data_IF_080550556766
#
_entry.id   IF_080550556766
#
_cell.length_a   1.000
_cell.length_b   1.000
_cell.length_c   1.000
_cell.angle_alpha   90.00
_cell.angle_beta   90.00
_cell.angle_gamma   90.00
#
_symmetry.space_group_name_H-M   'P 1'
#
loop_
_entity.id
_entity.type
_entity.pdbx_description
1 polymer ?
#
# COMPACT_ATOMS: atom_id res chain seq x y z
N UNK A 1 51.30 -13.43 -54.24
CA UNK A 1 50.23 -14.14 -54.80
C UNK A 1 49.14 -12.74 -54.73
N UNK A 2 48.95 -12.23 -55.96
CA UNK A 2 47.62 -12.10 -56.39
C UNK A 2 46.30 -11.18 -55.43
N UNK A 3 46.36 -9.69 -55.33
CA UNK A 3 45.88 -9.44 -56.51
C UNK A 3 45.66 -7.88 -56.59
N UNK A 4 45.56 -6.73 -57.24
CA UNK A 4 44.44 -4.93 -57.37
C UNK A 4 43.47 -5.22 -56.68
N UNK A 5 42.81 -3.67 -56.55
CA UNK A 5 42.74 -2.80 -57.60
C UNK A 5 41.70 -2.20 -56.43
N UNK A 6 41.39 -0.61 -56.90
CA UNK A 6 41.26 0.86 -56.56
C UNK A 6 39.87 1.43 -57.00
N UNK A 7 38.83 1.64 -56.57
CA UNK A 7 37.37 2.85 -56.32
C UNK A 7 36.19 2.55 -58.02
N UNK A 8 36.02 3.38 -57.45
CA UNK A 8 35.12 5.12 -57.03
C UNK A 8 33.84 5.11 -56.77
N UNK A 9 33.35 6.32 -56.08
CA UNK A 9 32.55 7.05 -55.31
C UNK A 9 31.71 7.51 -57.06
N UNK A 10 30.33 6.92 -56.46
CA UNK A 10 29.47 8.03 -57.16
C UNK A 10 28.15 8.75 -56.47
N UNK A 11 28.35 10.16 -56.89
CA UNK A 11 27.31 11.35 -56.58
C UNK A 11 25.81 10.82 -57.92
N UNK A 12 24.83 10.59 -57.00
CA UNK A 12 23.73 11.23 -57.84
C UNK A 12 22.59 11.30 -57.43
N UNK A 13 21.95 12.47 -57.34
CA UNK A 13 20.70 12.81 -57.37
C UNK A 13 19.08 12.55 -56.64
N UNK A 14 18.89 13.50 -55.66
CA UNK A 14 17.96 13.82 -55.48
C UNK A 14 16.76 13.92 -56.44
N UNK A 15 15.48 13.23 -55.98
CA UNK A 15 14.29 13.07 -56.87
C UNK A 15 13.17 13.67 -55.20
N UNK A 16 12.84 14.31 -56.23
CA UNK A 16 11.27 15.18 -55.09
C UNK A 16 10.37 14.46 -56.01
N UNK A 17 9.62 13.45 -54.56
CA UNK A 17 8.22 12.96 -55.29
C UNK A 17 7.47 13.88 -54.48
N UNK A 18 6.14 14.40 -55.02
CA UNK A 18 5.04 15.01 -54.02
C UNK A 18 3.90 14.34 -54.72
N UNK A 19 3.13 13.50 -53.81
CA UNK A 19 1.87 13.12 -53.87
C UNK A 19 0.82 13.09 -52.40
N UNK A 20 0.06 13.75 -52.74
CA UNK A 20 -1.73 13.65 -52.14
C UNK A 20 -1.73 12.98 -50.74
N UNK A 21 -2.26 14.36 -50.17
CA UNK A 21 -2.70 14.20 -48.60
C UNK A 21 -4.35 13.97 -49.35
N UNK A 22 -4.97 12.54 -48.74
CA UNK A 22 -6.40 12.69 -48.09
C UNK A 22 -7.52 12.83 -47.50
N UNK A 23 -8.17 14.05 -47.61
CA UNK A 23 -9.04 14.71 -46.75
C UNK A 23 -10.21 13.95 -46.00
N UNK A 24 -10.07 13.25 -44.97
CA UNK A 24 -11.58 12.19 -44.95
C UNK A 24 -11.81 13.18 -43.44
N UNK A 25 -13.23 13.72 -43.93
CA UNK A 25 -14.16 13.90 -43.38
C UNK A 25 -14.19 12.85 -42.03
N UNK A 26 -14.04 13.10 -40.89
CA UNK A 26 -14.58 12.37 -39.82
C UNK A 26 -15.55 12.98 -39.00
N UNK A 27 -17.25 12.49 -39.19
CA UNK A 27 -18.08 12.33 -38.74
C UNK A 27 -18.13 12.19 -36.91
N UNK A 28 -17.87 13.07 -36.35
CA UNK A 28 -17.53 13.68 -34.91
C UNK A 28 -19.07 12.81 -34.29
N UNK A 29 -18.63 11.46 -33.55
CA UNK A 29 -19.72 10.74 -32.86
C UNK A 29 -20.07 11.73 -31.18
N UNK A 30 -21.08 12.18 -31.03
CA UNK A 30 -21.03 12.60 -29.65
C UNK A 30 -20.17 11.93 -28.59
N UNK A 31 -19.21 12.32 -27.96
CA UNK A 31 -18.94 11.64 -26.72
C UNK A 31 -19.67 11.60 -26.00
N UNK A 32 -20.23 10.68 -25.12
CA UNK A 32 -21.23 10.04 -24.16
C UNK A 32 -19.90 10.54 -23.15
N UNK A 33 -20.00 11.54 -22.08
CA UNK A 33 -19.42 12.47 -20.64
C UNK A 33 -19.42 10.85 -19.96
N UNK A 34 -18.46 10.34 -19.54
CA UNK A 34 -18.15 9.72 -18.70
C UNK A 34 -18.43 9.93 -17.62
N UNK A 35 -19.32 9.94 -17.04
CA UNK A 35 -19.71 10.21 -15.12
C UNK A 35 -18.78 10.27 -14.51
N UNK A 36 -18.15 11.77 -14.21
CA UNK A 36 -17.28 11.49 -13.01
C UNK A 36 -16.95 10.96 -12.33
N UNK A 37 -15.84 10.16 -11.57
CA UNK A 37 -15.65 9.58 -10.43
C UNK A 37 -16.14 10.57 -9.26
N UNK A 38 -16.50 10.39 -8.11
CA UNK A 38 -16.84 10.89 -6.96
C UNK A 38 -15.36 11.50 -7.04
N UNK A 39 -15.11 12.35 -6.74
CA UNK A 39 -13.99 13.52 -6.50
C UNK A 39 -13.68 13.45 -4.59
N UNK A 40 -12.72 12.79 -4.45
CA UNK A 40 -12.31 12.61 -3.14
C UNK A 40 -12.15 14.51 -2.21
N UNK A 41 -12.80 15.43 -2.93
CA UNK A 41 -12.74 16.96 -2.37
C UNK A 41 -13.36 17.11 -1.18
N UNK A 42 -14.20 16.19 -0.51
CA UNK A 42 -14.80 16.08 0.56
C UNK A 42 -14.43 15.17 1.44
N UNK A 43 -14.34 15.09 2.85
CA UNK A 43 -13.70 13.94 4.12
C UNK A 43 -15.12 12.85 3.53
N UNK A 44 -14.71 11.73 3.45
CA UNK A 44 -15.55 10.61 3.26
C UNK A 44 -16.03 10.35 4.62
N UNK A 45 -17.26 10.11 4.80
CA UNK A 45 -18.51 10.12 6.07
C UNK A 45 -18.32 8.32 6.24
N UNK A 46 -17.66 8.56 7.44
CA UNK A 46 -17.35 6.83 8.15
C UNK A 46 -18.42 7.33 9.82
N UNK A 47 -18.82 6.03 10.12
CA UNK A 47 -19.63 5.31 11.63
C UNK A 47 -18.30 5.60 11.78
N UNK A 48 -18.17 6.02 14.07
CA UNK A 48 -17.52 6.02 14.92
C UNK A 48 -18.18 4.89 15.81
N UNK A 49 -19.43 4.33 15.70
CA UNK A 49 -19.70 3.42 16.35
C UNK A 49 -18.83 2.45 16.65
N UNK A 50 -18.90 1.61 17.91
CA UNK A 50 -18.31 0.65 18.20
C UNK A 50 -19.21 -0.66 17.79
N UNK A 51 -18.52 -1.63 17.34
CA UNK A 51 -18.89 -3.18 16.86
C UNK A 51 -19.87 -3.70 17.57
N UNK A 52 -21.00 -3.99 17.49
CA UNK A 52 -21.57 -5.17 18.74
C UNK A 52 -20.49 -6.20 18.85
N UNK A 53 -20.28 -6.63 20.28
CA UNK A 53 -19.13 -7.03 20.64
C UNK A 53 -18.41 -8.68 19.79
N UNK A 54 -19.54 -9.11 18.66
CA UNK A 54 -18.84 -10.00 17.96
C UNK A 54 -18.22 -10.12 16.32
N UNK A 55 -18.07 -8.66 15.92
CA UNK A 55 -17.89 -8.48 14.57
C UNK A 55 -17.09 -9.00 13.67
N UNK A 56 -15.75 -8.75 14.28
CA UNK A 56 -14.48 -9.16 13.97
C UNK A 56 -13.47 -8.81 14.58
N UNK A 57 -12.53 -10.40 14.50
CA UNK A 57 -11.28 -10.56 15.41
C UNK A 57 -9.99 -10.64 14.22
N UNK A 58 -9.29 -9.68 14.47
CA UNK A 58 -7.73 -9.18 14.17
C UNK A 58 -6.90 -10.40 15.05
N UNK A 59 -6.02 -11.00 14.25
CA UNK A 59 -4.90 -11.41 14.53
C UNK A 59 -3.61 -11.10 14.38
N UNK A 60 -2.66 -11.31 15.31
CA UNK A 60 -1.22 -10.92 14.52
C UNK A 60 -0.08 -11.99 15.57
N UNK A 61 1.19 -12.02 14.80
CA UNK A 61 1.90 -13.12 15.41
C UNK A 61 1.87 -12.41 16.31
N UNK A 62 2.93 -13.36 17.40
CA UNK A 62 4.08 -12.41 18.93
C UNK A 62 5.25 -12.55 18.13
N UNK A 63 5.92 -11.39 18.08
CA UNK A 63 6.97 -10.84 18.01
C UNK A 63 8.16 -11.93 18.10
N UNK A 64 8.01 -12.99 18.82
CA UNK A 64 8.90 -14.18 19.21
C UNK A 64 9.10 -15.56 18.49
N UNK A 65 7.22 -15.56 17.41
CA UNK A 65 7.25 -16.76 16.55
C UNK A 65 8.12 -16.97 16.13
N UNK A 66 8.85 -18.16 15.68
CA UNK A 66 10.04 -18.77 15.43
C UNK A 66 9.86 -18.11 14.12
N UNK A 67 9.38 -17.48 13.14
CA UNK A 67 9.49 -17.30 11.84
C UNK A 67 9.92 -15.61 11.51
N UNK A 68 9.17 -15.30 12.95
CA UNK A 68 9.51 -13.72 12.92
C UNK A 68 11.28 -13.04 13.53
N UNK A 69 11.34 -14.50 14.53
CA UNK A 69 12.65 -14.14 15.30
C UNK A 69 13.59 -14.78 13.59
N UNK A 70 13.50 -15.31 13.29
CA UNK A 70 14.42 -15.67 11.95
C UNK A 70 14.10 -14.48 11.00
N UNK A 71 13.17 -13.91 10.57
CA UNK A 71 13.35 -12.51 9.88
C UNK A 71 14.13 -11.46 10.55
N UNK A 72 13.89 -10.98 11.78
CA UNK A 72 14.78 -10.09 12.77
C UNK A 72 15.84 -10.68 12.72
N UNK A 73 16.51 -11.69 13.29
CA UNK A 73 17.77 -11.66 12.42
C UNK A 73 18.51 -12.07 11.54
N UNK A 74 17.80 -12.83 10.66
CA UNK A 74 18.65 -12.68 9.24
C UNK A 74 18.51 -11.32 8.54
N UNK A 75 18.13 -10.93 8.79
CA UNK A 75 18.50 -9.37 8.28
C UNK A 75 18.69 -8.19 9.22
N UNK A 76 18.99 -8.49 10.14
CA UNK A 76 19.45 -7.82 11.16
C UNK A 76 18.70 -6.22 11.75
N UNK A 77 17.59 -6.70 11.53
CA UNK A 77 16.52 -5.59 12.41
C UNK A 77 16.57 -4.58 13.18
N UNK A 78 17.13 -5.38 14.23
CA UNK A 78 17.70 -4.71 15.56
C UNK A 78 18.74 -3.58 15.52
N UNK A 79 19.61 -4.01 14.61
CA UNK A 79 20.60 -2.75 14.58
C UNK A 79 20.77 -1.38 13.94
N UNK A 80 19.29 -2.19 12.86
CA UNK A 80 18.71 -1.13 11.81
C UNK A 80 17.55 0.16 12.92
N UNK A 81 17.15 -0.76 13.67
CA UNK A 81 16.23 0.08 15.15
C UNK A 81 16.71 0.90 15.73
N UNK A 82 17.94 0.66 16.17
CA UNK A 82 18.88 0.64 17.61
C UNK A 82 19.30 1.97 17.02
N UNK A 83 19.48 2.71 16.04
CA UNK A 83 20.25 4.03 15.18
C UNK A 83 18.80 5.17 16.13
N UNK A 84 17.43 4.63 16.20
CA UNK A 84 16.70 5.65 16.63
C UNK A 84 16.05 5.18 18.15
N UNK A 85 15.70 6.62 18.73
CA UNK A 85 15.63 6.47 20.31
C UNK A 85 13.91 6.16 20.43
N UNK A 86 12.78 6.70 19.28
CA UNK A 86 11.58 6.56 19.66
C UNK A 86 10.80 5.40 19.02
N UNK A 87 9.59 5.37 18.65
CA UNK A 87 9.05 4.45 18.48
C UNK A 87 9.09 4.68 16.53
N UNK A 88 8.53 5.96 15.95
CA UNK A 88 7.94 6.57 15.16
C UNK A 88 9.36 6.69 14.19
N UNK A 89 10.67 6.62 14.90
CA UNK A 89 11.63 7.01 14.41
C UNK A 89 12.32 5.46 13.70
N UNK A 90 12.32 4.56 14.90
CA UNK A 90 12.17 2.75 14.31
C UNK A 90 11.32 2.98 13.27
N UNK A 91 10.19 3.25 13.38
CA UNK A 91 9.09 2.70 12.06
C UNK A 91 9.79 3.64 10.97
N UNK A 92 10.57 4.64 10.86
CA UNK A 92 11.01 5.22 9.61
C UNK A 92 12.34 5.02 8.99
N UNK A 93 13.08 4.30 10.40
CA UNK A 93 14.19 3.78 9.38
C UNK A 93 13.94 2.13 9.07
N UNK A 94 13.25 1.47 9.72
CA UNK A 94 12.88 0.13 8.88
C UNK A 94 11.78 0.62 7.54
N UNK A 95 11.01 1.63 7.26
CA UNK A 95 10.73 2.11 5.97
C UNK A 95 11.81 2.14 5.04
N UNK A 96 12.79 2.85 5.67
CA UNK A 96 13.78 3.12 4.64
C UNK A 96 14.39 2.07 4.40
N UNK A 97 15.05 1.19 5.15
CA UNK A 97 15.26 0.13 4.65
C UNK A 97 15.03 -0.94 3.69
N UNK A 98 13.12 -0.69 3.98
CA UNK A 98 12.62 -2.35 2.78
C UNK A 98 12.56 -1.28 1.56
N UNK A 99 12.37 0.19 1.64
CA UNK A 99 12.33 1.08 0.63
C UNK A 99 14.24 0.72 -0.68
N UNK A 100 15.13 0.32 0.18
CA UNK A 100 16.21 0.15 -0.20
C UNK A 100 16.40 -1.06 -0.52
N UNK A 101 15.75 -2.27 -0.34
CA UNK A 101 15.79 -3.54 -0.38
C UNK A 101 14.76 -3.70 -1.77
N UNK A 102 13.84 -3.55 -2.07
CA UNK A 102 12.99 -3.62 -2.79
C UNK A 102 12.95 -2.81 -4.13
N UNK A 103 12.45 -3.14 -5.42
CA UNK A 103 13.05 -2.23 -6.19
C UNK A 103 11.53 -2.03 -7.44
N UNK A 104 10.79 -1.50 -7.12
CA UNK A 104 9.50 -1.28 -8.11
C UNK A 104 8.78 -1.70 -9.23
N UNK A 105 8.02 -2.51 -10.21
CA UNK A 105 7.98 -2.10 -11.35
C UNK A 105 5.66 -2.49 -11.16
N UNK A 106 5.69 -2.44 -11.65
CA UNK A 106 4.10 -1.92 -11.59
C UNK A 106 3.55 -2.93 -12.82
N UNK A 107 4.85 -3.63 -13.60
CA UNK A 107 4.33 -4.60 -15.26
C UNK A 107 4.57 -5.98 -14.55
N UNK A 108 5.52 -6.58 -13.36
CA UNK A 108 5.96 -7.38 -12.96
C UNK A 108 5.32 -7.79 -11.90
N UNK A 109 4.40 -8.96 -12.02
CA UNK A 109 3.67 -9.23 -10.65
C UNK A 109 4.93 -10.63 -10.43
N UNK A 110 4.82 -10.24 -8.67
CA UNK A 110 5.18 -11.71 -7.96
C UNK A 110 4.55 -12.50 -7.95
N UNK A 111 4.99 -13.54 -7.66
CA UNK A 111 4.28 -15.08 -7.82
C UNK A 111 4.45 -14.84 -5.91
N UNK A 112 5.36 -14.67 -5.50
CA UNK A 112 5.53 -14.65 -3.89
C UNK A 112 4.92 -13.74 -2.47
N UNK A 113 4.24 -14.26 -1.95
CA UNK A 113 3.04 -13.80 -0.66
C UNK A 113 4.29 -13.85 0.18
N UNK A 114 4.67 -14.94 0.67
CA UNK A 114 5.51 -14.70 2.05
C UNK A 114 6.83 -13.28 2.24
N UNK A 115 6.98 -12.67 3.09
CA UNK A 115 7.88 -11.82 3.14
C UNK A 115 9.32 -12.26 2.99
N UNK A 116 9.41 -13.25 3.56
CA UNK A 116 10.89 -13.80 3.15
C UNK A 116 11.50 -14.20 2.17
N UNK A 117 10.62 -14.59 1.46
CA UNK A 117 10.80 -15.25 0.05
C UNK A 117 10.75 -14.05 -1.04
N UNK A 118 9.90 -13.05 -0.65
CA UNK A 118 9.54 -11.53 -1.73
C UNK A 118 11.45 -11.24 -1.47
N UNK A 119 11.93 -11.17 0.17
CA UNK A 119 12.76 -10.41 0.31
C UNK A 119 14.02 -11.21 -0.51
N UNK A 120 13.97 -12.73 -0.81
CA UNK A 120 14.90 -13.46 -1.33
C UNK A 120 15.06 -13.04 -3.09
N UNK A 121 13.68 -12.80 -3.55
CA UNK A 121 13.93 -12.46 -4.75
C UNK A 121 14.40 -11.23 -5.24
N UNK A 122 14.22 -10.36 -4.15
CA UNK A 122 14.98 -8.68 -4.58
C UNK A 122 15.98 -9.01 -4.51
N UNK A 123 16.91 -9.85 -3.78
CA UNK A 123 18.20 -10.07 -3.65
C UNK A 123 18.91 -10.68 -4.25
N UNK A 124 17.71 -11.58 -5.49
CA UNK A 124 18.17 -12.07 -6.91
C UNK A 124 18.06 -11.12 -8.15
N UNK A 125 17.76 -9.84 -7.98
CA UNK A 125 17.34 -8.60 -9.20
C UNK A 125 16.16 -8.41 -9.08
N UNK A 126 14.55 -9.22 -8.89
CA UNK A 126 13.70 -9.37 -9.28
C UNK A 126 12.65 -8.30 -8.50
N UNK A 127 12.32 -7.71 -9.67
CA UNK A 127 11.39 -6.52 -9.53
C UNK A 127 9.83 -6.75 -8.62
N UNK A 128 9.44 -6.02 -8.13
CA UNK A 128 7.62 -6.33 -7.14
C UNK A 128 6.82 -4.87 -7.18
N UNK A 129 5.84 -5.35 -6.55
CA UNK A 129 4.53 -4.19 -6.78
C UNK A 129 4.32 -3.94 -5.41
N UNK A 130 3.38 -3.02 -5.13
CA UNK A 130 3.44 -1.81 -4.31
C UNK A 130 2.65 -3.48 -3.61
N UNK A 131 2.17 -4.08 -2.96
CA UNK A 131 1.96 -5.57 -2.68
C UNK A 131 2.84 -6.16 -1.45
N UNK A 132 3.67 -6.03 -2.26
CA UNK A 132 4.97 -7.04 -1.65
C UNK A 132 5.83 -6.07 -1.02
N UNK A 133 5.75 -4.93 -0.85
CA UNK A 133 5.98 -3.57 -0.44
C UNK A 133 5.48 -3.62 1.01
N UNK A 134 4.11 -3.46 1.23
CA UNK A 134 3.33 -3.60 2.04
C UNK A 134 3.37 -4.88 3.24
N UNK A 135 3.33 -6.00 1.96
CA UNK A 135 3.85 -7.31 2.72
C UNK A 135 5.18 -7.20 3.79
N UNK A 136 5.84 -6.73 3.04
CA UNK A 136 7.14 -7.01 3.87
C UNK A 136 7.43 -6.05 5.07
N UNK A 137 7.16 -5.09 4.75
CA UNK A 137 7.28 -3.72 5.87
C UNK A 137 5.91 -3.98 6.96
N UNK A 138 4.37 -4.78 6.40
CA UNK A 138 4.16 -5.49 8.05
C UNK A 138 4.38 -6.24 8.50
N UNK A 139 5.61 -7.24 7.98
CA UNK A 139 6.32 -8.30 8.52
C UNK A 139 7.51 -7.75 9.54
N UNK A 140 8.20 -6.69 8.91
CA UNK A 140 9.26 -6.41 9.41
C UNK A 140 9.06 -5.71 10.75
N UNK A 141 7.70 -5.23 10.90
CA UNK A 141 7.48 -4.34 11.81
C UNK A 141 6.58 -5.06 12.79
N UNK A 142 6.30 -6.01 12.25
CA UNK A 142 5.50 -7.23 13.69
C UNK A 142 6.99 -8.02 14.12
N UNK A 143 8.07 -8.39 13.31
CA UNK A 143 8.73 -8.98 13.66
C UNK A 143 9.68 -7.88 14.80
N UNK A 144 9.60 -6.62 15.07
CA UNK A 144 10.14 -5.63 16.00
C UNK A 144 8.98 -5.57 17.01
N UNK A 145 8.23 -6.16 17.18
CA UNK A 145 6.65 -5.97 18.35
C UNK A 145 5.80 -5.01 17.97
N UNK A 146 6.29 -4.28 17.36
CA UNK A 146 4.91 -3.48 17.17
C UNK A 146 4.10 -3.89 15.95
N UNK A 147 2.36 -4.21 16.41
CA UNK A 147 1.17 -4.70 15.78
C UNK A 147 1.38 -3.97 14.12
N UNK A 148 1.22 -4.79 12.60
CA UNK A 148 1.12 -4.25 11.69
C UNK A 148 0.28 -4.98 10.88
N UNK A 149 -0.13 -4.43 9.78
CA UNK A 149 -0.63 -5.06 8.65
C UNK A 149 -0.81 -4.31 7.63
N UNK A 150 -1.05 -5.30 6.20
CA UNK A 150 -0.82 -4.38 4.96
C UNK A 150 -2.27 -3.86 4.99
N UNK A 151 -1.91 -2.67 4.34
CA UNK A 151 -3.49 -1.85 4.14
C UNK A 151 -3.61 -1.99 2.49
N UNK A 152 -4.66 -2.33 1.70
CA UNK A 152 -5.12 -2.08 0.38
C UNK A 152 -6.21 -0.73 -0.26
N UNK A 153 -5.44 0.25 -0.44
CA UNK A 153 -6.15 1.24 -0.78
C UNK A 153 -6.96 0.79 -2.02
N UNK A 154 -8.26 1.46 -2.16
CA UNK A 154 -9.05 0.94 -3.81
C UNK A 154 -9.58 2.38 -3.94
N UNK A 155 -9.49 2.86 -5.39
CA UNK A 155 -10.33 3.78 -5.84
C UNK A 155 -12.02 3.73 -5.87
N UNK A 156 -12.62 4.79 -5.94
CA UNK A 156 -14.40 4.62 -6.22
C UNK A 156 -14.36 3.28 -7.43
N UNK A 157 -14.02 3.97 -8.57
CA UNK A 157 -14.19 2.74 -9.59
C UNK A 157 -13.49 2.11 -9.97
N UNK A 158 -13.09 1.39 -8.87
CA UNK A 158 -11.58 0.56 -9.26
C UNK A 158 -12.01 -0.93 -9.60
N UNK A 159 -13.80 -1.56 -9.51
CA UNK A 159 -14.18 -2.10 -10.34
C UNK A 159 -14.18 -2.45 -12.14
N UNK A 160 -14.20 -0.94 -12.62
CA UNK A 160 -14.19 -0.39 -13.79
C UNK A 160 -12.57 -0.52 -14.43
N UNK A 161 -12.01 -0.12 -13.77
CA UNK A 161 -10.69 0.36 -14.30
C UNK A 161 -9.55 -1.03 -14.63
N UNK A 162 -8.95 -1.21 -15.65
CA UNK A 162 -8.29 -2.34 -16.23
C UNK A 162 -7.04 -2.19 -15.61
N UNK A 163 -6.43 -1.30 -15.10
CA UNK A 163 -5.09 -1.09 -14.17
C UNK A 163 -5.08 -0.40 -13.60
N UNK A 164 -4.36 0.10 -12.40
CA UNK A 164 -4.26 1.30 -11.54
C UNK A 164 -5.45 1.67 -10.57
N UNK A 165 -5.97 0.30 -10.25
CA UNK A 165 -7.00 0.23 -9.53
C UNK A 165 -7.07 0.68 -8.08
N UNK A 166 -5.55 0.47 -7.23
CA UNK A 166 -5.29 0.29 -5.60
C UNK A 166 -3.77 0.65 -6.06
N UNK A 167 -3.55 1.13 -4.50
CA UNK A 167 -1.90 0.85 -3.87
C UNK A 167 -2.11 0.25 -2.71
N UNK A 168 -0.70 -0.50 -2.33
CA UNK A 168 -0.98 -1.18 -1.03
C UNK A 168 0.30 -0.64 -0.74
N UNK A 169 -0.31 -0.62 0.92
CA UNK A 169 1.30 -0.01 1.43
C UNK A 169 0.44 -0.59 3.16
N UNK A 170 1.20 -0.13 4.18
CA UNK A 170 0.94 -1.06 6.15
C UNK A 170 0.60 0.32 6.94
N UNK A 171 -0.38 -0.30 7.83
CA UNK A 171 -0.94 0.31 8.84
C UNK A 171 0.03 -0.05 10.14
N UNK A 172 0.89 0.39 11.00
CA UNK A 172 1.25 0.23 12.20
C UNK A 172 0.39 0.68 13.39
N UNK A 173 -0.08 -0.08 14.22
CA UNK A 173 -0.20 0.62 15.97
C UNK A 173 1.04 1.04 16.63
N UNK A 174 0.74 2.28 16.86
CA UNK A 174 1.70 3.36 17.51
C UNK A 174 0.93 3.39 19.26
N UNK A 175 1.62 2.42 20.13
CA UNK A 175 1.18 2.44 21.56
C UNK A 175 1.80 4.49 21.76
N UNK A 176 2.35 5.06 21.66
CA UNK A 176 2.97 6.45 21.99
C UNK A 176 1.61 7.44 21.53
N UNK A 177 0.63 7.25 20.42
CA UNK A 177 -0.32 8.03 20.03
C UNK A 177 -1.63 7.16 20.03
N UNK A 178 -1.41 5.62 20.87
CA UNK A 178 -2.83 4.91 21.18
C UNK A 178 -3.58 4.82 19.53
N UNK A 179 -2.60 4.89 18.53
CA UNK A 179 -3.97 4.66 17.56
C UNK A 179 -2.72 3.87 15.92
N UNK A 180 -3.32 3.69 14.60
CA UNK A 180 -2.76 3.07 14.07
C UNK A 180 -2.10 4.50 12.93
N UNK A 181 -0.91 4.46 12.09
CA UNK A 181 -0.10 4.98 11.37
C UNK A 181 -0.14 4.45 9.95
N UNK A 182 -0.01 5.26 9.18
CA UNK A 182 0.04 4.62 8.18
C UNK A 182 1.87 4.81 7.59
N UNK A 183 1.95 4.05 6.45
CA UNK A 183 3.97 3.76 6.29
C UNK A 183 3.78 3.42 4.85
N UNK A 184 4.10 4.08 3.82
CA UNK A 184 4.32 3.05 2.72
C UNK A 184 5.93 3.24 2.42
N UNK A 185 6.43 2.00 2.65
CA UNK A 185 7.80 2.14 1.84
C UNK A 185 8.26 1.66 0.60
N UNK A 186 7.37 1.97 -0.49
CA UNK A 186 7.60 2.09 -1.56
C UNK A 186 7.78 3.67 -1.82
N UNK A 187 7.37 4.68 -0.91
CA UNK A 187 7.89 5.89 -1.50
C UNK A 187 8.55 6.60 -0.34
N UNK A 188 8.78 5.30 0.95
CA UNK A 188 9.56 5.61 2.02
C UNK A 188 8.67 6.93 2.60
N UNK A 189 7.58 7.04 2.86
CA UNK A 189 6.69 8.23 3.63
C UNK A 189 5.91 7.58 4.67
N UNK A 190 6.08 8.61 5.38
CA UNK A 190 4.92 8.54 6.61
C UNK A 190 3.91 9.98 6.85
N UNK A 191 2.80 10.01 6.62
CA UNK A 191 2.37 10.91 6.90
C UNK A 191 2.21 11.69 7.83
N UNK A 192 2.24 13.06 8.10
CA UNK A 192 2.19 13.74 9.79
C UNK A 192 1.56 14.99 9.62
N UNK A 193 0.54 15.15 10.71
CA UNK A 193 -0.01 16.64 10.53
C UNK A 193 0.01 17.20 12.23
N UNK A 194 0.97 17.79 12.16
CA UNK A 194 1.26 18.70 13.33
C UNK A 194 1.64 18.06 14.42
N UNK A 195 2.54 17.06 13.54
CA UNK A 195 3.55 16.65 14.26
C UNK A 195 3.28 15.04 14.99
N UNK A 196 1.57 14.86 14.71
CA UNK A 196 1.09 13.17 14.75
C UNK A 196 1.17 12.31 14.02
N UNK A 197 1.93 11.34 14.01
CA UNK A 197 1.32 10.45 12.51
C UNK A 197 -0.13 10.28 11.90
N UNK A 198 -0.40 9.79 10.94
CA UNK A 198 -2.46 9.69 10.45
C UNK A 198 -1.95 8.53 10.02
N UNK A 199 -3.59 7.97 10.59
CA UNK A 199 -3.62 6.72 9.62
C UNK A 199 -4.03 7.27 8.21
N UNK A 200 -5.08 5.96 7.58
CA UNK A 200 -4.81 6.28 5.97
C UNK A 200 -6.58 7.03 5.71
N UNK A 201 -7.73 6.72 6.75
CA UNK A 201 -8.65 8.06 7.25
C UNK A 201 -8.21 8.87 7.54
N UNK A 202 -7.32 9.34 8.58
CA UNK A 202 -7.12 10.77 8.97
C UNK A 202 -6.65 11.31 7.75
N UNK A 203 -5.37 10.75 6.98
CA UNK A 203 -5.07 11.49 5.91
C UNK A 203 -5.71 11.39 4.94
N UNK A 204 -6.59 11.09 4.30
CA UNK A 204 -7.93 11.20 3.32
C UNK A 204 -8.46 12.24 3.98
N UNK A 205 -8.65 12.75 4.94
CA UNK A 205 -10.03 13.91 5.89
C UNK A 205 -8.57 14.89 5.76
N UNK A 206 -7.38 14.95 5.82
CA UNK A 206 -6.86 15.90 6.02
C UNK A 206 -6.43 16.31 4.63
N UNK A 207 -6.22 15.41 3.45
CA UNK A 207 -6.20 16.10 2.38
C UNK A 207 -7.20 16.91 1.79
N UNK A 208 -8.71 16.23 2.16
CA UNK A 208 -9.92 16.89 1.40
C UNK A 208 -10.14 17.84 2.49
N UNK A 209 -9.86 18.25 4.04
CA UNK A 209 -9.72 19.90 4.41
C UNK A 209 -8.80 20.28 3.97
N UNK A 210 -7.75 20.28 3.47
CA UNK A 210 -6.25 21.00 2.88
C UNK A 210 -6.01 21.31 4.31
N UNK A 211 -5.87 20.43 5.26
CA UNK A 211 -5.50 20.56 6.46
C UNK A 211 -4.27 21.60 6.56
N UNK A 212 -4.05 23.01 7.25
CA UNK A 212 -2.53 23.21 7.36
C UNK A 212 -1.60 22.41 8.42
N UNK A 213 -0.57 22.42 8.43
CA UNK A 213 0.59 21.87 8.92
C UNK A 213 0.51 20.11 8.52
N UNK A 214 -0.16 19.67 7.71
CA UNK A 214 0.09 18.19 6.69
C UNK A 214 1.12 18.60 5.89
N UNK A 215 2.18 17.34 6.47
CA UNK A 215 3.74 17.39 6.15
C UNK A 215 3.74 15.40 6.15
N UNK A 216 4.84 15.00 5.61
CA UNK A 216 5.19 13.73 5.08
C UNK A 216 6.64 13.94 5.90
N UNK A 217 6.64 12.80 6.76
CA UNK A 217 8.21 12.37 7.32
C UNK A 217 8.82 11.59 6.06
N UNK A 218 9.82 11.19 5.46
CA UNK A 218 10.86 10.72 4.58
C UNK A 218 12.32 11.01 4.92
N UNK A 219 12.65 10.11 4.47
CA UNK A 219 14.69 9.69 4.61
C UNK A 219 15.13 9.68 2.98
N UNK A 220 14.43 9.67 2.16
CA UNK A 220 14.48 10.08 0.55
C UNK A 220 14.58 11.58 0.03
N UNK A 221 14.43 11.40 -1.33
CA UNK A 221 14.30 12.92 -1.45
C UNK A 221 12.69 13.00 -2.40
N UNK A 222 11.94 11.69 -1.52
CA UNK A 222 10.43 11.69 -1.76
C UNK A 222 9.98 13.25 -1.86
N UNK A 223 8.95 13.46 -3.48
CA UNK A 223 7.87 14.64 -3.71
C UNK A 223 7.12 14.61 -2.59
N UNK A 224 6.94 14.74 -1.22
CA UNK A 224 5.98 14.60 -0.36
C UNK A 224 4.43 15.02 -1.05
N UNK A 225 4.21 16.50 -1.74
CA UNK A 225 3.20 17.05 -2.40
C UNK A 225 2.92 16.39 -3.45
N UNK A 226 3.46 16.01 -4.00
CA UNK A 226 3.05 14.95 -5.65
C UNK A 226 3.03 13.59 -5.13
N UNK A 227 3.49 13.31 -4.18
CA UNK A 227 2.81 11.74 -3.05
C UNK A 227 1.43 11.79 -2.96
N UNK A 228 1.13 13.25 -2.14
CA UNK A 228 -0.06 12.74 -1.91
C UNK A 228 -1.51 13.32 -2.26
N UNK A 229 -1.07 13.75 -3.49
CA UNK A 229 -1.52 14.12 -5.33
C UNK A 229 -1.84 12.44 -5.61
N UNK A 230 -0.71 12.02 -5.88
CA UNK A 230 -0.48 10.85 -6.48
C UNK A 230 -1.53 9.52 -5.66
N UNK A 231 -1.46 9.57 -4.43
CA UNK A 231 -1.86 8.76 -3.46
C UNK A 231 -3.73 9.06 -3.19
N UNK A 232 -3.81 10.21 -3.48
CA UNK A 232 -5.30 10.78 -2.97
C UNK A 232 -6.48 10.08 -3.61
N UNK A 233 -6.24 9.91 -5.07
CA UNK A 233 -7.56 8.82 -5.77
C UNK A 233 -7.67 7.81 -5.22
N UNK A 234 -6.86 7.11 -4.71
CA UNK A 234 -6.99 5.62 -3.73
C UNK A 234 -7.45 5.54 -2.57
N UNK A 235 -7.76 6.72 -1.94
CA UNK A 235 -7.83 6.68 -0.21
C UNK A 235 -9.77 6.76 -0.14
N UNK A 236 -10.41 5.39 -1.00
CA UNK A 236 -11.78 5.93 -0.91
C UNK A 236 -11.94 4.23 -0.11
N UNK A 237 -11.93 2.82 -0.47
CA UNK A 237 -12.10 1.83 -0.23
C UNK A 237 -11.05 1.49 1.10
N UNK A 238 -10.71 0.73 1.72
CA UNK A 238 -9.58 0.84 2.62
C UNK A 238 -9.50 -0.88 3.23
N UNK A 239 -9.04 -1.83 2.85
CA UNK A 239 -8.94 -3.34 2.78
C UNK A 239 -7.62 -3.77 3.69
N UNK A 240 -8.36 -4.65 4.97
CA UNK A 240 -6.41 -5.42 5.43
C UNK A 240 -7.23 -6.62 5.29
N UNK A 241 -6.38 -7.86 5.65
CA UNK A 241 -6.55 -9.38 6.19
C UNK A 241 -6.61 -8.99 7.85
N UNK A 242 -7.91 -9.90 7.90
CA UNK A 242 -8.33 -10.11 9.48
C UNK A 242 -6.94 -10.65 10.46
N UNK A 243 -6.21 -11.82 9.42
CA UNK A 243 -5.33 -12.68 10.05
C UNK A 243 -4.03 -12.34 9.51
N UNK A 244 -3.28 -11.59 10.09
CA UNK A 244 -1.49 -11.27 10.26
C UNK A 244 -0.79 -12.01 10.84
N UNK A 245 -0.46 -13.58 10.31
CA UNK A 245 0.25 -13.81 11.25
C UNK A 245 1.02 -14.79 10.34
N UNK A 246 1.74 -14.96 10.83
CA UNK A 246 3.28 -15.48 9.82
C UNK A 246 3.83 -16.70 10.36
N UNK A 247 4.20 -17.36 9.01
CA UNK A 247 4.91 -18.83 9.21
C UNK A 247 3.82 -19.91 9.67
N UNK A 248 2.58 -19.31 9.43
CA UNK A 248 1.58 -20.44 9.79
C UNK A 248 0.44 -20.04 8.46
N UNK A 249 -0.86 -20.80 8.36
CA UNK A 249 -1.62 -20.59 7.70
C UNK A 249 -2.78 -20.12 8.20
N UNK A 250 -2.90 -19.06 7.31
CA UNK A 250 -3.70 -18.18 7.72
C UNK A 250 -5.56 -18.40 7.17
N UNK A 251 -6.25 -17.51 7.43
CA UNK A 251 -7.15 -17.05 7.10
C UNK A 251 -7.48 -16.32 5.94
N UNK A 252 -8.44 -16.13 4.51
CA UNK A 252 -8.20 -15.34 3.71
C UNK A 252 -8.88 -14.26 3.61
N UNK A 253 -10.03 -14.13 5.09
CA UNK A 253 -10.69 -13.30 5.53
C UNK A 253 -10.36 -11.87 5.27
N UNK A 254 -10.98 -10.97 5.22
CA UNK A 254 -10.38 -9.25 5.03
C UNK A 254 -11.48 -8.75 5.73
N UNK A 255 -11.07 -7.62 5.96
CA UNK A 255 -12.27 -6.13 5.69
C UNK A 255 -12.48 -5.16 5.09
N UNK A 256 -12.91 -4.81 5.01
CA UNK A 256 -12.81 -3.24 3.83
C UNK A 256 -13.99 -2.40 4.87
N UNK A 257 -13.51 -1.49 4.70
CA UNK A 257 -13.77 -0.22 5.33
C UNK A 257 -14.11 0.63 4.31
N UNK A 258 -15.80 1.02 4.12
CA UNK A 258 -16.30 1.71 3.22
C UNK A 258 -17.29 2.93 3.60
N UNK A 259 -16.91 4.00 2.62
CA UNK A 259 -17.90 5.27 3.15
C UNK A 259 -19.03 4.94 3.45
N UNK A 260 -20.00 6.22 4.15
CA UNK A 260 -21.42 5.57 4.35
C UNK A 260 -22.10 5.88 2.49
N UNK A 261 -22.96 5.17 2.77
CA UNK A 261 -23.81 5.27 1.02
C UNK A 261 -22.91 4.76 -0.01
N UNK A 262 -21.64 4.11 0.01
CA UNK A 262 -20.77 3.40 -1.14
C UNK A 262 -21.09 2.30 -1.18
N UNK A 263 -21.20 1.80 -2.81
CA UNK A 263 -21.88 0.68 -3.03
C UNK A 263 -20.14 -0.81 -2.32
N UNK A 264 -20.64 -1.18 -1.91
CA UNK A 264 -19.18 -2.67 -1.30
C UNK A 264 -19.03 -2.99 -3.06
N UNK A 265 -17.76 -2.80 -2.87
CA UNK A 265 -16.84 -3.36 -3.40
C UNK A 265 -16.47 -4.79 -3.85
N UNK A 266 -16.93 -5.73 -4.64
CA UNK A 266 -16.89 -6.88 -4.79
C UNK A 266 -15.97 -7.93 -6.02
N UNK A 267 -15.67 -6.87 -7.11
CA UNK A 267 -14.64 -7.28 -7.73
C UNK A 267 -13.85 -5.67 -7.82
N UNK A 268 -12.04 -6.03 -8.43
CA UNK A 268 -11.53 -5.18 -8.64
C UNK A 268 -10.79 -5.46 -9.82
N UNK A 269 -10.19 -4.08 -10.70
CA UNK A 269 -10.12 -4.01 -12.12
C UNK A 269 -11.06 -5.02 -13.16
N UNK A 270 -11.93 -4.79 -13.12
CA UNK A 270 -13.45 -5.49 -14.29
C UNK A 270 -13.05 -7.24 -13.47
N UNK A 271 -12.31 -8.40 -13.38
CA UNK A 271 -11.64 -9.66 -13.62
C UNK A 271 -11.77 -9.97 -11.93
N UNK A 272 -10.99 -9.41 -11.48
CA UNK A 272 -10.44 -10.28 -9.94
C UNK A 272 -11.82 -9.82 -8.58
N UNK A 273 -12.25 -10.90 -8.36
CA UNK A 273 -13.02 -11.29 -6.96
C UNK A 273 -12.89 -11.12 -5.80
N UNK A 274 -13.32 -9.94 -5.22
CA UNK A 274 -13.18 -10.03 -3.88
C UNK A 274 -13.14 -11.28 -3.29
N UNK A 275 -13.08 -12.30 -3.27
CA UNK A 275 -13.46 -13.34 -2.51
C UNK A 275 -13.28 -13.30 -0.49
N UNK A 276 -14.18 -13.49 0.57
CA UNK A 276 -13.42 -13.46 1.83
C UNK A 276 -13.71 -11.67 2.42
N UNK A 277 -14.19 -11.25 1.59
CA UNK A 277 -14.54 -9.67 1.61
C UNK A 277 -15.65 -9.27 2.92
N UNK A 278 -15.48 -9.03 4.02
CA UNK A 278 -16.36 -8.52 5.01
C UNK A 278 -16.22 -7.09 4.56
N UNK A 279 -17.59 -6.11 5.10
CA UNK A 279 -17.52 -5.17 4.98
C UNK A 279 -18.24 -3.96 6.22
N UNK A 280 -17.82 -3.03 6.64
CA UNK A 280 -18.05 -2.06 7.83
C UNK A 280 -18.60 -0.79 6.92
N UNK A 281 -18.58 0.19 7.68
CA UNK A 281 -18.56 1.64 7.38
C UNK A 281 -18.20 2.37 9.03
N UNK A 282 -17.87 1.81 10.09
CA UNK A 282 -17.28 1.76 11.58
C UNK A 282 -15.65 2.25 11.25
N UNK A 283 -15.04 3.01 11.59
CA UNK A 283 -13.61 3.54 12.02
C UNK A 283 -13.05 2.82 13.34
N UNK A 284 -14.22 2.46 14.30
CA UNK A 284 -14.29 2.20 15.37
C UNK A 284 -13.66 0.52 15.82
N UNK A 285 -14.42 0.18 14.12
CA UNK A 285 -14.44 -1.60 13.28
C UNK A 285 -13.19 -1.48 13.05
N UNK A 286 -12.74 -0.59 12.02
CA UNK A 286 -11.65 -0.81 11.31
C UNK A 286 -10.06 -0.71 12.12
N UNK A 287 -10.48 0.52 13.09
CA UNK A 287 -9.26 0.49 13.96
C UNK A 287 -9.24 0.09 15.08
N UNK A 288 -9.88 -1.35 15.51
CA UNK A 288 -9.17 -1.95 16.95
C UNK A 288 -7.78 -1.44 17.87
N UNK A 289 -7.81 -1.49 18.79
CA UNK A 289 -6.56 -1.20 19.86
C UNK A 289 -5.90 -3.26 19.52
N UNK A 290 -5.02 -3.42 18.95
CA UNK A 290 -4.88 -4.55 18.70
C UNK A 290 -4.16 -5.42 20.02
N UNK A 291 -4.13 -4.77 20.74
CA UNK A 291 -3.56 -5.16 22.49
C UNK A 291 -4.79 -5.00 23.26
N UNK A 292 -5.25 -4.65 23.14
CA UNK A 292 -6.91 -4.64 23.81
C UNK A 292 -7.55 -6.70 23.74
N UNK A 293 -7.32 -7.41 22.28
CA UNK A 293 -7.48 -8.32 22.44
C UNK A 293 -6.41 -9.54 23.10
N UNK A 294 -5.15 -9.22 23.09
CA UNK A 294 -4.25 -9.86 24.13
C UNK A 294 -4.06 -10.04 25.36
N UNK A 295 -4.60 -8.66 26.15
CA UNK A 295 -5.14 -8.53 27.57
C UNK A 295 -6.30 -9.47 28.20
N UNK A 296 -6.96 -10.12 27.34
CA UNK A 296 -8.39 -11.07 27.67
C UNK A 296 -7.85 -12.20 27.33
N UNK A 297 -6.93 -13.03 28.26
CA UNK A 297 -6.64 -14.43 29.01
C UNK A 297 -5.43 -14.22 30.27
N UNK A 298 -6.75 -13.89 31.70
CA UNK A 298 -6.66 -14.95 32.80
C UNK A 298 -7.86 -14.78 33.41
N UNK A 299 -8.98 -15.77 33.69
CA UNK A 299 -9.45 -15.74 34.97
C UNK A 299 -8.98 -15.86 36.28
N UNK A 300 -8.34 -14.99 36.96
CA UNK A 300 -8.06 -15.38 38.12
C UNK A 300 -8.15 -16.50 38.71
N UNK A 301 -7.42 -17.46 39.25
CA UNK A 301 -7.93 -18.63 40.14
C UNK A 301 -7.70 -18.29 41.19
N UNK A 302 -8.96 -18.06 41.61
CA UNK A 302 -9.52 -17.82 42.97
C UNK A 302 -10.40 -18.98 43.61
N UNK A 303 -9.96 -19.76 44.18
CA UNK A 303 -10.55 -20.35 45.14
C UNK A 303 -11.38 -21.73 44.76
N UNK A 304 -10.85 -22.62 44.77
CA UNK A 304 -11.06 -23.92 46.29
C UNK A 304 -9.99 -24.83 46.34
#
# INVERSE_FOLDING_TARGET
>A
MQVFTYVPSVLMHKKFTLLLIWLALGLSLPSQAQSAAPTTEQPLPFSTAPAGAAAYTFRFSEPEDFYLQTLRDRYGLEAIAAAENTTLGKVKALSLWVHNRLTHDGRIASTKTDPMEILDDALRGKSVQCVEYGRVMAAVLTAMGMPARPLFLKAPDADKRGSAGGHVLTEVWLEEYQKWALVDSQWDVLPILNGAPLSAVELQHALAKKATGLSGETSTDAKIKFYYRWLQPYLYYFDTPLDNRYGVKTSTASLMLTPIGAKKLTVFQRTTRLIGMRYTNSTAVFYPNPLETHQAQEPSSAGE
#
